data_IF_826910653451
#
_entry.id   IF_826910653451
#
_cell.length_a   1.000
_cell.length_b   1.000
_cell.length_c   1.000
_cell.angle_alpha   90.00
_cell.angle_beta   90.00
_cell.angle_gamma   90.00
#
_symmetry.space_group_name_H-M   'P 1'
#
loop_
_entity.id
_entity.type
_entity.pdbx_description
1 polymer ?
#
# COMPACT_ATOMS: atom_id res chain seq x y z
N UNK A 1 -9.64 46.41 -68.47
CA UNK A 1 -8.87 45.76 -68.12
C UNK A 1 -9.37 45.50 -67.11
N UNK A 2 -9.76 44.33 -66.70
CA UNK A 2 -10.30 43.34 -65.55
C UNK A 2 -9.29 42.43 -64.97
N UNK A 3 -8.57 43.07 -63.66
CA UNK A 3 -7.55 42.20 -62.76
C UNK A 3 -8.49 41.62 -61.74
N UNK A 4 -8.57 39.52 -61.97
CA UNK A 4 -8.41 38.76 -61.37
C UNK A 4 -7.96 38.60 -60.25
N UNK A 5 -8.93 38.84 -59.07
CA UNK A 5 -8.30 38.18 -57.54
C UNK A 5 -8.49 36.79 -57.25
N UNK A 6 -7.22 36.02 -57.60
CA UNK A 6 -7.63 34.41 -57.15
C UNK A 6 -7.04 34.51 -55.52
N UNK A 7 -8.32 33.76 -54.90
CA UNK A 7 -8.35 33.58 -53.42
C UNK A 7 -7.86 32.23 -53.43
N UNK A 8 -6.96 32.20 -52.81
CA UNK A 8 -6.11 30.48 -52.19
C UNK A 8 -7.00 30.30 -51.17
N UNK A 9 -7.50 29.25 -50.70
CA UNK A 9 -7.89 28.36 -49.44
C UNK A 9 -7.06 27.63 -48.71
N UNK A 10 -6.62 27.97 -47.60
CA UNK A 10 -5.52 27.53 -47.21
C UNK A 10 -6.51 26.29 -46.29
N UNK A 11 -6.38 25.06 -46.23
CA UNK A 11 -6.89 24.02 -45.65
C UNK A 11 -5.97 23.72 -44.48
N UNK A 12 -6.50 24.40 -43.04
CA UNK A 12 -5.70 24.10 -41.97
C UNK A 12 -6.11 22.50 -41.50
N UNK A 13 -5.11 21.93 -41.33
CA UNK A 13 -5.21 20.29 -41.42
C UNK A 13 -5.10 20.12 -39.65
N UNK A 14 -5.84 19.99 -38.90
CA UNK A 14 -6.22 19.85 -37.85
C UNK A 14 -5.71 18.43 -37.12
N UNK A 15 -4.82 18.59 -36.40
CA UNK A 15 -4.13 16.80 -36.24
C UNK A 15 -4.22 16.95 -34.30
N UNK A 16 -5.35 16.02 -34.43
CA UNK A 16 -5.80 15.67 -33.02
C UNK A 16 -4.94 14.77 -32.92
N UNK A 17 -3.22 15.22 -31.73
CA UNK A 17 -2.95 14.41 -30.56
C UNK A 17 -3.84 13.47 -29.67
N UNK A 18 -3.84 12.08 -30.03
CA UNK A 18 -4.24 11.52 -28.79
C UNK A 18 -3.24 11.11 -27.92
N UNK A 19 -3.63 11.84 -26.68
CA UNK A 19 -2.49 11.17 -25.63
C UNK A 19 -3.40 9.86 -25.38
N UNK A 20 -2.22 9.35 -25.11
CA UNK A 20 -2.64 7.32 -24.63
C UNK A 20 -3.63 8.04 -23.26
N UNK A 21 -4.56 7.83 -22.12
CA UNK A 21 -5.05 7.69 -21.33
C UNK A 21 -3.72 6.53 -20.59
N UNK A 22 -3.02 7.27 -19.56
CA UNK A 22 -2.09 6.41 -18.75
C UNK A 22 -3.53 5.68 -18.15
N UNK A 23 -3.84 4.21 -17.94
CA UNK A 23 -4.74 3.49 -17.12
C UNK A 23 -3.88 3.63 -15.52
N UNK A 24 -4.43 4.51 -14.58
CA UNK A 24 -4.20 4.67 -13.52
C UNK A 24 -5.46 3.45 -12.84
N UNK A 25 -4.56 2.32 -12.30
CA UNK A 25 -4.96 1.17 -11.80
C UNK A 25 -5.64 1.61 -10.69
N UNK A 26 -7.54 1.99 -11.16
CA UNK A 26 -8.04 2.27 -9.93
C UNK A 26 -8.25 0.94 -9.26
N UNK A 27 -8.07 1.20 -7.88
CA UNK A 27 -8.88 -0.15 -7.10
C UNK A 27 -10.17 -0.22 -7.23
N UNK A 28 -10.49 -1.29 -7.74
CA UNK A 28 -11.95 -1.67 -7.66
C UNK A 28 -12.62 -1.12 -6.59
N UNK A 29 -13.87 -0.18 -6.65
CA UNK A 29 -14.86 0.27 -5.93
C UNK A 29 -15.57 -0.44 -4.59
N UNK A 30 -15.38 -2.03 -4.49
CA UNK A 30 -15.54 -2.68 -4.05
C UNK A 30 -14.71 -3.05 -3.38
N UNK A 31 -13.34 -3.04 -3.41
CA UNK A 31 -12.46 -3.29 -2.51
C UNK A 31 -12.23 -3.15 -0.98
N UNK A 32 -12.59 -4.10 -0.36
CA UNK A 32 -12.60 -4.26 1.21
C UNK A 32 -11.03 -4.29 1.84
N UNK A 33 -10.79 -4.33 2.68
CA UNK A 33 -10.14 -4.01 3.81
C UNK A 33 -10.54 -4.87 5.00
N UNK A 34 -9.70 -5.92 5.42
CA UNK A 34 -9.94 -6.73 6.60
C UNK A 34 -8.60 -6.39 8.10
N UNK A 35 -8.67 -6.13 8.87
CA UNK A 35 -7.91 -6.24 10.04
C UNK A 35 -8.72 -6.66 11.16
N UNK A 36 -7.27 -7.74 11.76
CA UNK A 36 -8.23 -8.52 12.48
C UNK A 36 -7.06 -9.71 13.49
N UNK A 37 -8.05 -10.45 14.00
CA UNK A 37 -7.05 -12.07 14.56
C UNK A 37 -7.76 -13.14 14.22
N UNK A 38 -7.06 -13.75 13.75
CA UNK A 38 -7.76 -14.84 12.96
C UNK A 38 -8.20 -15.70 14.37
N UNK A 39 -9.55 -16.23 14.12
CA UNK A 39 -10.15 -17.11 15.34
C UNK A 39 -9.72 -18.56 14.84
N UNK A 40 -10.04 -19.12 13.84
CA UNK A 40 -10.11 -20.28 13.28
C UNK A 40 -9.61 -20.45 11.76
N UNK A 41 -9.52 -21.32 11.62
CA UNK A 41 -9.10 -22.15 9.84
C UNK A 41 -9.36 -23.46 9.78
N UNK A 42 -10.53 -23.41 8.52
CA UNK A 42 -11.27 -24.69 8.38
C UNK A 42 -10.81 -24.68 6.33
N UNK A 43 -9.88 -25.12 5.76
CA UNK A 43 -9.68 -25.34 4.83
C UNK A 43 -9.13 -23.62 4.02
N UNK A 44 -10.02 -23.54 3.16
CA UNK A 44 -9.67 -21.74 2.34
C UNK A 44 -10.44 -20.49 3.34
N UNK A 45 -10.84 -21.35 3.87
CA UNK A 45 -12.20 -20.32 4.72
C UNK A 45 -11.28 -19.88 6.67
N UNK A 46 -11.21 -19.04 6.66
CA UNK A 46 -10.07 -18.12 7.94
C UNK A 46 -11.30 -17.14 8.67
N UNK A 47 -11.66 -17.34 9.54
CA UNK A 47 -12.54 -16.61 10.56
C UNK A 47 -12.06 -15.54 10.98
N UNK A 48 -12.33 -14.31 11.10
CA UNK A 48 -11.44 -13.23 11.66
C UNK A 48 -12.02 -12.14 12.38
N UNK A 49 -11.48 -12.03 13.71
CA UNK A 49 -12.12 -11.29 14.65
C UNK A 49 -11.30 -9.71 14.52
N UNK A 50 -12.29 -8.99 13.91
CA UNK A 50 -12.07 -7.60 13.29
C UNK A 50 -11.57 -6.63 14.62
N UNK A 51 -10.81 -5.46 13.97
CA UNK A 51 -10.30 -4.96 15.41
C UNK A 51 -11.59 -3.76 15.89
N UNK A 52 -12.70 -4.08 15.35
CA UNK A 52 -14.23 -3.61 15.40
C UNK A 52 -15.06 -4.27 16.62
N UNK A 53 -14.19 -5.23 16.46
CA UNK A 53 -15.11 -6.56 17.04
C UNK A 53 -15.95 -7.55 16.00
N UNK A 54 -16.02 -7.60 14.78
CA UNK A 54 -16.99 -7.92 14.13
C UNK A 54 -16.16 -9.30 13.05
N UNK A 55 -16.77 -10.39 13.90
CA UNK A 55 -16.19 -11.50 13.09
C UNK A 55 -16.88 -11.36 11.30
N UNK A 56 -15.64 -11.58 10.40
CA UNK A 56 -15.93 -11.36 9.23
C UNK A 56 -15.17 -13.10 8.80
N UNK A 57 -15.42 -13.63 8.00
CA UNK A 57 -15.39 -14.55 7.15
C UNK A 57 -14.25 -14.65 5.80
N UNK A 58 -12.86 -14.75 5.78
CA UNK A 58 -12.41 -14.30 4.87
C UNK A 58 -11.92 -15.63 3.89
N UNK A 59 -12.42 -15.75 2.57
CA UNK A 59 -12.40 -17.25 1.65
C UNK A 59 -11.49 -16.50 1.04
N UNK A 60 -10.16 -17.38 0.85
CA UNK A 60 -9.41 -17.41 0.17
C UNK A 60 -9.31 -17.91 -1.58
N UNK A 61 -9.22 -17.69 -2.54
CA UNK A 61 -8.89 -18.26 -3.72
C UNK A 61 -8.23 -18.84 -3.86
N UNK A 62 -7.83 -19.76 -4.84
CA UNK A 62 -7.13 -21.64 -5.57
C UNK A 62 -5.74 -20.56 -4.93
N UNK A 63 -5.28 -19.95 -6.27
CA UNK A 63 -4.39 -19.04 -5.92
C UNK A 63 -3.57 -17.94 -5.46
N UNK A 64 -4.55 -17.65 -4.41
CA UNK A 64 -4.23 -16.39 -2.62
C UNK A 64 -2.84 -16.71 -2.39
N UNK A 65 -1.98 -15.62 -2.48
CA UNK A 65 -0.93 -15.30 -1.88
C UNK A 65 -0.65 -14.86 -0.30
N UNK A 66 0.20 -15.54 0.10
CA UNK A 66 0.35 -15.02 1.26
C UNK A 66 1.83 -14.86 1.68
N UNK A 67 1.38 -13.84 2.34
CA UNK A 67 2.78 -13.18 2.69
C UNK A 67 3.07 -12.94 4.28
N UNK A 68 4.07 -13.42 5.26
CA UNK A 68 4.05 -13.16 6.42
C UNK A 68 4.88 -11.71 6.87
N UNK A 69 4.83 -11.19 7.68
CA UNK A 69 5.54 -9.93 8.31
C UNK A 69 6.48 -10.36 9.50
N UNK A 70 7.67 -10.17 9.53
CA UNK A 70 8.23 -10.13 10.69
C UNK A 70 9.03 -9.06 11.12
N UNK A 71 9.40 -8.94 12.42
CA UNK A 71 9.89 -7.81 13.08
C UNK A 71 11.20 -7.36 12.48
N UNK A 72 10.66 -6.00 12.21
CA UNK A 72 12.77 -5.60 11.90
C UNK A 72 12.60 -4.31 12.87
N UNK A 73 14.11 -3.44 13.05
CA UNK A 73 14.74 -2.49 13.20
C UNK A 73 14.71 -1.45 12.36
N UNK A 74 14.48 -0.02 13.38
CA UNK A 74 15.06 1.04 12.10
C UNK A 74 16.16 1.43 11.87
N UNK A 75 16.97 0.20 12.19
CA UNK A 75 18.32 0.20 11.74
C UNK A 75 18.08 -0.44 10.25
N UNK A 76 17.38 -1.08 9.97
CA UNK A 76 17.18 -1.54 8.81
C UNK A 76 16.52 -0.67 7.44
N UNK A 77 16.23 0.46 8.15
CA UNK A 77 15.57 1.33 7.34
C UNK A 77 16.15 2.40 6.86
N UNK A 78 17.14 2.31 5.50
CA UNK A 78 18.23 3.09 5.28
C UNK A 78 18.07 3.26 4.12
N UNK A 79 18.77 4.41 3.22
CA UNK A 79 18.95 4.95 1.57
C UNK A 79 19.02 3.70 0.78
N UNK A 80 17.86 3.37 0.18
CA UNK A 80 17.77 2.74 -1.06
C UNK A 80 17.14 1.88 -1.08
N UNK A 81 16.33 1.58 0.06
CA UNK A 81 15.74 0.50 0.78
C UNK A 81 14.40 0.69 0.04
N UNK A 82 13.30 -0.04 0.14
CA UNK A 82 12.14 0.25 -1.00
C UNK A 82 11.04 0.00 0.08
N UNK A 83 10.07 0.89 0.94
CA UNK A 83 9.14 0.95 2.06
C UNK A 83 8.03 1.26 1.75
N UNK A 84 6.98 0.74 2.26
CA UNK A 84 5.89 1.68 2.81
C UNK A 84 5.49 2.48 4.19
N UNK A 85 5.38 3.13 4.48
CA UNK A 85 5.20 4.16 5.46
C UNK A 85 3.32 4.37 5.40
N UNK A 86 2.92 4.14 6.64
CA UNK A 86 1.45 4.77 7.23
C UNK A 86 2.17 6.34 8.13
N UNK A 87 1.54 7.01 7.51
CA UNK A 87 1.97 7.72 8.48
C UNK A 87 0.84 9.46 8.36
N UNK A 88 0.67 9.98 9.61
CA UNK A 88 0.39 11.17 9.34
C UNK A 88 0.21 12.63 9.54
N UNK A 89 -0.29 13.42 7.97
CA UNK A 89 0.46 14.65 7.64
C UNK A 89 0.65 15.58 8.84
N UNK A 90 1.60 16.06 8.57
CA UNK A 90 1.86 17.39 9.85
C UNK A 90 1.77 18.87 9.08
N UNK A 91 1.18 20.02 9.88
CA UNK A 91 1.04 21.12 9.78
C UNK A 91 2.06 22.14 8.46
N UNK A 92 3.44 21.16 9.31
CA UNK A 92 4.44 21.52 8.40
C UNK A 92 4.63 21.39 6.74
N UNK A 93 4.00 20.04 6.56
CA UNK A 93 3.89 19.16 5.47
C UNK A 93 4.38 18.36 5.05
N UNK A 94 5.24 18.16 6.15
CA UNK A 94 6.13 16.94 6.71
C UNK A 94 4.83 15.69 6.80
N UNK A 95 5.45 14.47 7.13
CA UNK A 95 4.81 12.93 8.06
C UNK A 95 5.20 12.33 8.94
N UNK A 96 4.08 12.42 9.44
CA UNK A 96 4.60 11.51 11.11
C UNK A 96 4.35 9.73 11.14
N UNK A 97 5.75 9.18 10.91
CA UNK A 97 5.55 7.65 10.59
C UNK A 97 4.89 7.23 11.84
N UNK A 98 3.98 6.34 11.75
CA UNK A 98 3.10 5.24 12.67
C UNK A 98 3.61 3.91 12.42
N UNK A 99 4.06 3.59 11.27
CA UNK A 99 4.79 1.94 11.51
C UNK A 99 5.50 2.48 9.58
N UNK A 100 6.21 1.53 9.26
CA UNK A 100 7.35 0.85 8.45
C UNK A 100 7.52 -0.13 8.03
N UNK A 101 6.65 -0.84 6.73
CA UNK A 101 7.21 -1.85 6.21
C UNK A 101 7.77 -1.99 5.02
N UNK A 102 9.28 -2.64 5.28
CA UNK A 102 10.06 -3.29 4.05
C UNK A 102 9.45 -3.89 2.91
N UNK A 103 9.60 -3.71 1.98
CA UNK A 103 9.42 -4.69 1.18
C UNK A 103 11.05 -5.54 0.80
N UNK A 104 10.84 -6.86 0.41
CA UNK A 104 12.11 -7.63 -0.23
C UNK A 104 12.29 -6.98 -1.58
N UNK A 105 13.16 -7.21 -2.11
CA UNK A 105 13.54 -6.79 -3.67
C UNK A 105 12.72 -7.16 -4.60
N UNK A 106 12.51 -8.56 -4.67
CA UNK A 106 11.11 -8.70 -5.20
C UNK A 106 9.97 -8.22 -5.40
N UNK A 107 9.62 -7.75 -4.54
CA UNK A 107 8.49 -6.77 -4.39
C UNK A 107 8.57 -5.04 -4.69
N UNK A 108 9.31 -5.12 -4.73
CA UNK A 108 10.07 -3.71 -4.91
C UNK A 108 9.54 -2.53 -6.15
N UNK A 109 8.84 -1.50 -5.87
CA UNK A 109 7.79 -0.82 -6.96
C UNK A 109 6.44 -1.16 -6.40
N UNK A 110 5.94 -2.22 -5.78
CA UNK A 110 4.84 -2.67 -5.29
C UNK A 110 3.92 -1.15 -4.94
N UNK A 111 3.16 -1.06 -5.42
CA UNK A 111 1.92 -0.17 -5.41
C UNK A 111 2.80 1.77 -4.64
N UNK A 112 3.83 1.66 -5.94
CA UNK A 112 4.66 2.81 -5.46
C UNK A 112 3.42 4.26 -5.59
N UNK A 113 4.02 5.22 -4.56
CA UNK A 113 3.14 6.29 -4.47
C UNK A 113 2.60 6.54 -3.39
N UNK A 114 2.02 7.69 -3.75
CA UNK A 114 1.49 8.99 -2.02
C UNK A 114 -0.24 8.76 -2.41
N UNK A 115 -0.82 8.02 -1.52
CA UNK A 115 -2.08 8.09 -1.50
C UNK A 115 -3.18 7.72 0.38
N UNK A 116 -4.39 8.27 0.43
CA UNK A 116 -5.30 8.04 1.71
C UNK A 116 -4.80 6.63 2.07
N UNK A 117 -4.83 6.81 3.47
CA UNK A 117 -4.99 5.12 4.10
C UNK A 117 -5.63 5.18 5.07
N UNK A 118 -6.38 3.68 5.37
CA UNK A 118 -7.38 3.68 6.08
C UNK A 118 -6.95 3.00 7.71
N UNK A 119 -6.18 2.86 7.92
CA UNK A 119 -5.35 2.53 9.62
C UNK A 119 -5.86 3.45 10.60
N UNK A 120 -5.57 4.60 10.17
CA UNK A 120 -6.18 5.82 11.03
C UNK A 120 -7.22 6.60 10.13
N UNK A 121 -7.90 7.83 10.80
CA UNK A 121 -8.62 8.73 10.65
C UNK A 121 -7.26 9.66 9.69
N UNK A 122 -7.70 10.05 8.65
CA UNK A 122 -6.80 11.35 7.99
C UNK A 122 -4.93 10.64 7.56
N UNK A 123 -5.12 9.14 7.89
CA UNK A 123 -3.89 8.38 7.61
C UNK A 123 -3.21 8.46 6.01
N UNK A 124 -2.19 8.59 5.90
CA UNK A 124 -1.76 7.94 4.32
C UNK A 124 -0.86 7.21 4.46
N UNK A 125 -0.54 6.51 2.97
CA UNK A 125 0.48 5.36 2.67
C UNK A 125 1.29 5.99 1.43
N UNK A 126 2.68 6.16 2.08
CA UNK A 126 3.66 6.02 0.41
C UNK A 126 4.72 4.91 0.56
N UNK A 127 4.71 3.97 -0.68
CA UNK A 127 5.33 3.28 -1.09
C UNK A 127 6.37 4.07 -1.82
N UNK A 128 7.49 3.85 -1.40
CA UNK A 128 8.72 4.64 -2.28
C UNK A 128 9.97 3.88 -2.07
N UNK A 129 11.38 4.96 -2.66
CA UNK A 129 12.62 4.56 -2.38
C UNK A 129 12.58 5.74 -0.98
N UNK A 130 13.82 4.88 -0.16
CA UNK A 130 14.29 5.74 0.74
C UNK A 130 15.60 6.64 -0.05
N UNK A 131 15.30 7.86 -0.24
CA UNK A 131 16.10 8.95 -1.16
C UNK A 131 17.48 9.61 -0.25
N UNK A 132 16.81 10.03 0.68
CA UNK A 132 17.97 10.07 1.61
C UNK A 132 17.59 9.96 3.25
N UNK A 133 18.35 9.70 4.44
CA UNK A 133 18.06 9.67 5.42
C UNK A 133 19.09 10.63 6.77
N UNK A 134 18.61 11.16 7.63
CA UNK A 134 19.05 11.95 8.46
C UNK A 134 19.04 11.03 10.11
N UNK A 135 19.73 10.90 10.75
CA UNK A 135 20.32 9.89 11.82
C UNK A 135 19.46 10.92 12.90
N UNK A 136 18.56 11.16 13.91
CA UNK A 136 18.90 12.03 15.00
C UNK A 136 18.65 11.21 16.63
N UNK A 137 18.90 11.88 17.23
CA UNK A 137 18.46 11.19 18.61
C UNK A 137 17.42 10.75 18.82
N UNK A 138 16.26 11.24 18.42
CA UNK A 138 14.76 10.80 18.80
C UNK A 138 14.13 10.01 17.35
N UNK A 139 15.17 9.74 16.75
CA UNK A 139 14.71 8.45 15.43
C UNK A 139 15.29 9.13 14.43
N UNK A 140 14.77 9.34 12.85
CA UNK A 140 14.98 9.19 12.09
C UNK A 140 14.52 10.22 11.24
N UNK A 141 15.38 11.21 10.12
CA UNK A 141 14.39 11.90 9.16
C UNK A 141 14.30 11.36 8.14
N UNK A 142 13.54 11.01 7.09
CA UNK A 142 13.55 10.47 5.93
C UNK A 142 12.91 11.31 4.39
N UNK A 143 13.54 11.14 3.55
CA UNK A 143 12.89 11.96 2.09
C UNK A 143 12.74 10.41 1.40
N UNK A 144 11.59 9.92 1.13
CA UNK A 144 10.72 9.09 -0.02
C UNK A 144 10.76 9.60 -1.24
N UNK A 145 11.18 9.01 -2.43
CA UNK A 145 11.24 9.49 -3.64
C UNK A 145 10.08 8.97 -4.21
N UNK A 146 9.31 9.14 -4.79
CA UNK A 146 8.74 8.15 -5.69
C UNK A 146 7.89 8.63 -7.05
N UNK A 147 7.18 8.40 -8.01
CA UNK A 147 7.55 8.56 -9.70
C UNK A 147 6.76 10.07 -9.73
N UNK A 148 6.20 10.43 -8.65
CA UNK A 148 4.93 11.67 -8.66
C UNK A 148 5.77 12.64 -8.01
N UNK A 149 6.88 12.82 -7.14
CA UNK A 149 7.27 13.72 -6.14
C UNK A 149 7.57 13.20 -4.92
N UNK A 150 8.23 13.94 -4.45
CA UNK A 150 8.54 13.19 -3.00
C UNK A 150 7.81 13.67 -1.50
N UNK A 151 8.44 13.26 -0.50
CA UNK A 151 7.81 13.39 0.96
C UNK A 151 8.69 13.40 1.97
N UNK A 152 8.83 14.26 2.89
CA UNK A 152 9.82 14.07 4.33
C UNK A 152 8.92 13.52 5.24
N UNK A 153 9.31 12.54 5.99
CA UNK A 153 8.88 11.77 7.03
C UNK A 153 9.74 11.91 8.80
N UNK A 154 8.91 12.29 9.07
CA UNK A 154 9.67 12.10 10.61
C UNK A 154 9.35 11.10 11.20
N UNK A 155 9.88 10.00 11.38
CA UNK A 155 10.09 8.55 11.73
C UNK A 155 10.36 8.43 13.55
N UNK A 156 9.37 8.43 14.54
CA UNK A 156 9.82 7.98 15.65
C UNK A 156 11.24 7.13 16.01
N UNK A 157 11.48 7.13 17.13
CA UNK A 157 12.69 5.96 17.27
C UNK A 157 12.08 4.73 17.47
N UNK A 158 10.62 4.56 17.92
CA UNK A 158 9.93 3.89 18.84
C UNK A 158 8.57 3.48 17.54
N UNK A 159 9.02 3.81 16.08
CA UNK A 159 7.88 3.54 15.23
C UNK A 159 8.45 1.93 15.32
N UNK A 160 6.99 0.78 14.74
CA UNK A 160 7.04 0.13 14.71
C UNK A 160 7.15 -0.19 13.01
N UNK A 161 8.48 -1.38 13.21
CA UNK A 161 8.98 -1.79 11.92
C UNK A 161 9.12 -3.17 11.72
N UNK A 162 8.13 -3.38 10.14
CA UNK A 162 8.52 -5.07 9.54
C UNK A 162 8.86 -5.32 8.53
N UNK A 163 9.13 -6.48 8.07
CA UNK A 163 9.58 -6.75 6.68
C UNK A 163 8.32 -7.98 6.06
N UNK A 164 7.73 -7.96 4.95
CA UNK A 164 7.46 -8.45 4.09
C UNK A 164 8.48 -10.05 4.11
N UNK A 165 8.04 -11.40 4.41
CA UNK A 165 8.73 -12.50 4.09
C UNK A 165 7.97 -13.36 3.44
N UNK A 166 8.13 -14.44 2.27
CA UNK A 166 7.11 -15.43 2.32
C UNK A 166 7.04 -16.18 3.29
N UNK A 167 5.15 -16.62 2.60
CA UNK A 167 4.65 -17.45 3.40
C UNK A 167 3.61 -18.19 2.84
N UNK A 168 3.19 -19.44 3.72
CA UNK A 168 2.36 -20.27 3.39
C UNK A 168 0.99 -20.57 3.98
N UNK A 169 -0.12 -20.93 3.39
CA UNK A 169 -1.73 -21.34 3.62
C UNK A 169 -1.47 -21.80 5.70
N UNK A 170 -0.05 -22.92 6.14
CA UNK A 170 0.22 -23.13 7.23
C UNK A 170 1.19 -22.01 8.18
N UNK A 171 0.99 -20.50 7.85
CA UNK A 171 0.98 -19.88 8.59
C UNK A 171 0.25 -18.92 9.39
N UNK A 172 -1.23 -18.97 8.57
CA UNK A 172 -2.42 -18.78 8.94
C UNK A 172 -2.82 -19.61 9.69
N UNK A 173 -2.69 -19.33 11.64
CA UNK A 173 -2.96 -20.11 12.62
C UNK A 173 -3.39 -19.47 13.57
N UNK A 174 -4.87 -19.73 14.28
CA UNK A 174 -5.50 -18.93 15.41
C UNK A 174 -4.57 -18.27 16.23
N UNK A 175 -5.19 -16.94 16.62
CA UNK A 175 -4.31 -16.33 17.60
C UNK A 175 -3.12 -15.06 16.86
N UNK A 176 -3.04 -15.53 15.60
CA UNK A 176 -1.97 -14.52 14.65
C UNK A 176 -3.12 -13.27 13.95
N UNK A 177 -2.39 -12.09 14.06
CA UNK A 177 -2.76 -11.07 13.30
C UNK A 177 -2.94 -11.43 11.54
N UNK A 178 -3.74 -10.72 11.12
CA UNK A 178 -3.83 -10.66 10.15
C UNK A 178 -4.65 -9.66 9.16
N UNK A 179 -4.46 -9.64 7.70
CA UNK A 179 -4.37 -8.03 6.77
C UNK A 179 -4.34 -8.41 5.43
N UNK A 180 -5.87 -8.41 5.29
CA UNK A 180 -6.59 -8.48 3.68
C UNK A 180 -6.31 -7.01 2.98
N UNK A 181 -5.56 -6.66 1.78
CA UNK A 181 -5.26 -5.35 1.45
C UNK A 181 -6.31 -5.08 0.34
N UNK A 182 -7.27 -6.14 -0.19
CA UNK A 182 -7.95 -5.80 -0.90
C UNK A 182 -8.88 -7.09 -1.13
N UNK A 183 -10.07 -7.24 -0.75
CA UNK A 183 -10.74 -8.48 -0.91
C UNK A 183 -11.95 -7.98 -1.23
N UNK A 184 -13.05 -8.85 -2.07
CA UNK A 184 -14.38 -8.34 -2.41
C UNK A 184 -15.06 -8.77 -1.94
N UNK A 185 -16.16 -8.08 -1.60
CA UNK A 185 -17.07 -8.48 -0.69
C UNK A 185 -18.23 -9.37 -1.37
N UNK A 186 -18.79 -10.33 -0.70
CA UNK A 186 -19.66 -11.34 -1.48
C UNK A 186 -21.02 -11.21 -1.11
N UNK A 187 -22.27 -11.78 -1.54
CA UNK A 187 -23.23 -11.32 -1.58
C UNK A 187 -23.80 -11.52 0.03
N UNK A 188 -23.00 -13.34 0.48
CA UNK A 188 -22.77 -13.82 1.89
C UNK A 188 -22.57 -13.10 2.98
N UNK A 189 -22.02 -11.68 2.36
CA UNK A 189 -21.00 -11.38 3.72
C UNK A 189 -19.75 -11.27 3.56
N UNK A 190 -19.21 -12.16 3.04
CA UNK A 190 -18.14 -12.88 3.58
C UNK A 190 -16.83 -11.98 2.25
N UNK A 191 -15.28 -12.32 2.61
CA UNK A 191 -14.71 -11.94 2.02
C UNK A 191 -13.80 -12.51 1.32
N UNK A 192 -13.88 -12.42 -0.23
CA UNK A 192 -13.35 -13.08 -1.23
C UNK A 192 -11.40 -12.44 -1.38
N UNK A 193 -10.22 -12.85 -0.61
CA UNK A 193 -9.08 -12.35 -0.76
C UNK A 193 -8.13 -13.18 -1.62
N UNK A 194 -7.34 -13.28 -2.93
CA UNK A 194 -6.34 -13.31 -3.35
C UNK A 194 -4.99 -12.94 -2.87
N UNK A 195 -4.83 -12.72 -1.73
CA UNK A 195 -3.67 -12.26 -1.01
C UNK A 195 -3.86 -12.18 0.87
N UNK A 196 -3.01 -12.35 1.60
CA UNK A 196 -3.50 -11.91 2.55
C UNK A 196 -1.99 -11.61 3.38
N UNK A 197 -1.65 -10.85 4.52
CA UNK A 197 -0.64 -10.61 4.96
C UNK A 197 -0.71 -11.50 6.50
N UNK A 198 0.17 -12.06 6.98
CA UNK A 198 -0.33 -12.86 8.31
C UNK A 198 0.78 -12.07 8.88
N UNK A 199 0.46 -11.73 10.64
CA UNK A 199 2.26 -11.44 11.63
C UNK A 199 3.28 -13.01 12.34
N UNK A 200 3.63 -12.93 12.59
CA UNK A 200 4.43 -14.44 13.33
C UNK A 200 4.91 -13.80 13.96
N UNK A 201 5.08 -14.74 15.09
CA UNK A 201 5.80 -14.25 16.54
C UNK A 201 4.71 -13.27 17.32
N UNK A 202 3.40 -13.13 17.02
CA UNK A 202 2.81 -12.17 17.91
C UNK A 202 3.01 -10.84 17.29
N UNK A 203 3.62 -10.69 15.78
CA UNK A 203 4.06 -9.58 15.48
C UNK A 203 2.37 -9.06 14.56
N UNK A 204 1.62 -8.25 14.78
CA UNK A 204 0.48 -7.86 14.12
C UNK A 204 0.50 -7.28 12.91
N UNK A 205 0.16 -7.48 11.63
CA UNK A 205 0.40 -7.13 10.23
C UNK A 205 0.28 -5.71 10.80
N UNK A 206 0.94 -4.22 10.99
CA UNK A 206 0.35 -3.05 10.97
C UNK A 206 -0.33 -2.01 10.39
N UNK A 207 -0.24 -2.28 8.52
CA UNK A 207 -0.81 -1.86 7.46
C UNK A 207 -2.24 -1.53 7.20
#
# INVERSE_FOLDING_TARGET
MLASIRRTLGTAAFVTLMFPAAMAAAQSPDAVRVRGTIESVDGQTVNVKGRDGIATKVKLTDDAKVLAVDRKSLADVKQGVFVGITAMPQPDGSQKAVEIHIFPEALRGTGEGHRPWDLMPNSTMTNANIDSEVVGADGKELVLKYKDGDKKFIVPANVEVVMFAPAAAGDLKPGEGIFVPGGKKLADGSVEAGRVVVGRNGVKPPM
#
